data_IF_754529907257
#
_entry.id   IF_754529907257
#
_cell.length_a   1.000
_cell.length_b   1.000
_cell.length_c   1.000
_cell.angle_alpha   90.00
_cell.angle_beta   90.00
_cell.angle_gamma   90.00
#
_symmetry.space_group_name_H-M   'P 1'
#
loop_
_entity.id
_entity.type
_entity.pdbx_description
1 polymer ?
#
# COMPACT_ATOMS: atom_id res chain seq x y z
N UNK A 1 -0.15 27.72 -17.67
CA UNK A 1 -0.32 26.66 -17.40
C UNK A 1 0.33 25.59 -17.56
N UNK A 2 1.30 24.99 -16.96
CA UNK A 2 2.48 24.31 -17.42
C UNK A 2 2.94 22.93 -16.81
N UNK A 3 2.33 21.96 -17.41
CA UNK A 3 2.73 20.79 -16.92
C UNK A 3 1.96 19.38 -15.91
N UNK A 4 0.89 19.12 -16.15
CA UNK A 4 -0.09 18.27 -15.48
C UNK A 4 0.61 16.98 -16.32
N UNK A 5 1.87 16.60 -16.03
CA UNK A 5 2.58 15.39 -16.67
C UNK A 5 2.25 14.22 -15.79
N UNK A 6 0.74 13.33 -15.96
CA UNK A 6 0.41 12.38 -15.45
C UNK A 6 0.84 11.06 -16.49
N UNK A 7 1.91 10.74 -16.20
CA UNK A 7 2.90 10.20 -16.72
C UNK A 7 3.89 9.15 -16.04
N UNK A 8 3.68 7.83 -16.22
CA UNK A 8 5.14 7.02 -15.76
C UNK A 8 5.46 5.80 -16.98
N UNK A 9 7.00 6.19 -16.74
CA UNK A 9 7.66 5.47 -17.41
C UNK A 9 8.56 4.08 -16.84
N UNK A 10 8.05 4.39 -15.51
CA UNK A 10 8.48 3.20 -14.17
C UNK A 10 7.07 2.64 -13.52
N UNK A 11 7.60 1.39 -13.23
CA UNK A 11 6.53 0.99 -12.11
C UNK A 11 7.63 0.76 -10.75
N UNK A 12 7.34 1.14 -9.75
CA UNK A 12 8.17 1.06 -8.64
C UNK A 12 7.09 0.11 -7.31
N UNK A 13 7.89 -1.17 -7.09
CA UNK A 13 7.32 -1.49 -5.86
C UNK A 13 8.01 -1.43 -4.52
N UNK A 14 7.54 -1.12 -3.41
CA UNK A 14 8.24 -0.75 -2.44
C UNK A 14 7.80 -2.04 -1.52
N UNK A 15 8.78 -2.74 -0.64
CA UNK A 15 8.61 -3.94 -0.13
C UNK A 15 9.07 -3.69 1.42
N UNK A 16 7.98 -3.54 2.37
CA UNK A 16 8.29 -3.43 3.84
C UNK A 16 8.81 -4.85 4.66
N UNK A 17 9.01 -6.03 3.71
CA UNK A 17 9.60 -7.23 4.32
C UNK A 17 10.75 -6.71 5.15
N UNK A 18 11.27 -6.97 5.91
CA UNK A 18 12.49 -6.81 6.71
C UNK A 18 13.28 -7.90 6.32
N UNK A 19 14.23 -7.73 6.21
CA UNK A 19 15.52 -8.55 5.72
C UNK A 19 16.67 -8.72 7.03
N UNK A 20 17.87 -8.40 6.68
CA UNK A 20 19.04 -8.27 7.18
C UNK A 20 19.52 -6.63 7.06
N UNK A 21 20.38 -6.50 8.16
CA UNK A 21 21.61 -5.48 8.03
C UNK A 21 22.44 -5.95 6.79
N UNK A 22 22.93 -4.77 6.33
CA UNK A 22 23.94 -4.73 5.41
C UNK A 22 24.02 -3.98 3.67
N UNK A 23 22.99 -4.43 3.17
CA UNK A 23 22.04 -3.14 2.46
C UNK A 23 22.21 -4.06 0.95
N UNK A 24 22.45 -5.74 0.66
CA UNK A 24 23.08 -5.87 -0.16
C UNK A 24 22.07 -6.88 -0.81
N UNK A 25 21.89 -7.65 -1.87
CA UNK A 25 20.73 -8.86 -1.81
C UNK A 25 20.97 -9.99 -1.50
N UNK A 26 21.43 -10.28 -0.52
CA UNK A 26 21.91 -11.35 0.06
C UNK A 26 20.76 -10.99 1.67
N UNK A 27 21.02 -9.63 1.88
CA UNK A 27 19.91 -8.99 3.29
C UNK A 27 18.44 -8.97 3.06
N UNK A 28 17.93 -9.74 1.56
CA UNK A 28 16.33 -9.43 1.24
C UNK A 28 16.36 -10.22 2.13
N UNK A 29 14.83 -9.77 2.69
CA UNK A 29 14.25 -11.24 3.15
C UNK A 29 14.11 -12.03 2.55
N UNK A 30 13.86 -13.41 2.97
CA UNK A 30 14.41 -14.31 2.12
C UNK A 30 12.93 -15.18 1.19
N UNK A 31 12.25 -14.66 1.70
CA UNK A 31 10.95 -14.93 0.54
C UNK A 31 11.12 -14.09 -0.45
N UNK A 32 11.17 -12.84 -0.29
CA UNK A 32 11.44 -11.74 -1.26
C UNK A 32 12.28 -11.90 -2.02
N UNK A 33 13.26 -12.32 -1.55
CA UNK A 33 14.59 -12.97 -2.66
C UNK A 33 14.19 -14.50 -3.46
N UNK A 34 13.67 -15.28 -3.10
CA UNK A 34 13.13 -16.40 -3.75
C UNK A 34 12.31 -15.55 -4.73
N UNK A 35 10.92 -15.24 -4.50
CA UNK A 35 10.25 -14.82 -5.03
C UNK A 35 11.18 -14.05 -6.35
N UNK A 36 11.85 -13.00 -6.20
CA UNK A 36 12.40 -12.06 -7.33
C UNK A 36 13.60 -12.71 -7.93
N UNK A 37 14.25 -14.25 -7.58
CA UNK A 37 14.62 -14.78 -8.23
C UNK A 37 13.80 -15.83 -9.06
N UNK A 38 12.78 -16.25 -9.20
CA UNK A 38 11.66 -16.88 -9.99
C UNK A 38 11.48 -15.79 -10.95
N UNK A 39 10.72 -14.25 -10.47
CA UNK A 39 10.89 -13.09 -11.26
C UNK A 39 12.06 -12.85 -12.82
N UNK A 40 13.33 -13.20 -12.40
CA UNK A 40 14.69 -13.50 -12.95
C UNK A 40 14.66 -14.49 -13.95
N UNK A 41 14.39 -15.54 -13.25
CA UNK A 41 14.17 -16.87 -13.87
C UNK A 41 12.87 -16.73 -14.88
N UNK A 42 12.26 -16.00 -15.19
CA UNK A 42 10.92 -15.80 -15.91
C UNK A 42 11.22 -14.76 -16.93
N UNK A 43 12.48 -13.97 -16.33
CA UNK A 43 13.00 -13.01 -17.63
C UNK A 43 12.17 -11.31 -17.08
N UNK A 44 11.21 -11.22 -16.32
CA UNK A 44 10.59 -10.54 -15.86
C UNK A 44 11.12 -9.53 -14.50
N UNK A 45 12.14 -9.78 -13.62
CA UNK A 45 13.05 -9.33 -12.73
C UNK A 45 13.08 -7.26 -13.11
N UNK A 46 12.82 -7.13 -11.90
CA UNK A 46 13.37 -5.45 -11.67
C UNK A 46 14.67 -5.30 -12.16
N UNK A 47 14.45 -4.01 -13.12
CA UNK A 47 15.92 -3.26 -13.93
C UNK A 47 16.29 -2.07 -12.54
N UNK A 48 16.16 -1.80 -10.97
CA UNK A 48 16.73 -1.44 -10.54
C UNK A 48 16.13 -2.14 -8.58
N UNK A 49 17.20 -2.59 -8.29
CA UNK A 49 16.98 -2.87 -6.81
C UNK A 49 17.81 -1.94 -5.53
N UNK A 50 16.70 -1.52 -4.72
CA UNK A 50 17.43 -0.82 -3.64
C UNK A 50 17.10 -1.08 -2.47
N UNK A 51 17.75 -1.13 -1.99
CA UNK A 51 17.51 -2.33 -0.40
C UNK A 51 18.60 -1.08 0.88
N UNK A 52 17.61 -1.06 1.77
CA UNK A 52 18.35 -0.34 2.84
C UNK A 52 19.20 -1.07 3.86
N UNK A 53 20.23 -0.70 3.78
CA UNK A 53 21.05 -0.98 4.72
C UNK A 53 20.78 -1.47 6.26
N UNK A 54 19.90 -0.72 6.85
CA UNK A 54 20.07 -0.86 8.58
C UNK A 54 18.86 -1.82 8.33
N UNK A 55 17.91 -1.97 7.62
CA UNK A 55 16.75 -3.17 7.69
C UNK A 55 16.19 -3.98 6.92
N UNK A 56 16.99 -4.11 5.66
CA UNK A 56 17.08 -4.63 4.38
C UNK A 56 15.63 -4.86 3.79
N UNK A 57 14.37 -3.51 4.29
CA UNK A 57 13.75 -3.45 3.33
C UNK A 57 13.91 -2.83 2.17
N UNK A 58 12.94 -3.43 1.18
CA UNK A 58 13.81 -3.05 -0.46
C UNK A 58 12.84 -2.22 -1.44
N UNK A 59 12.93 -1.58 -2.42
CA UNK A 59 12.29 -1.14 -3.67
C UNK A 59 12.90 -1.24 -4.68
N UNK A 60 11.95 -1.95 -5.83
CA UNK A 60 12.33 -2.15 -7.17
C UNK A 60 11.40 -1.81 -8.15
N UNK A 61 12.53 -1.56 -8.72
CA UNK A 61 11.76 -0.42 -10.29
C UNK A 61 11.86 -1.67 -11.26
N UNK A 62 10.51 -1.25 -12.14
CA UNK A 62 10.82 -1.56 -13.35
C UNK A 62 11.03 -0.85 -14.72
N UNK A 63 11.43 -0.46 -15.77
CA UNK A 63 11.59 0.11 -16.83
C UNK A 63 10.37 -0.40 -17.77
N UNK A 64 9.01 0.55 -17.68
CA UNK A 64 8.18 0.08 -18.68
C UNK A 64 7.79 0.79 -19.94
N UNK A 65 7.21 0.37 -20.52
CA UNK A 65 6.70 1.24 -21.76
C UNK A 65 5.61 2.43 -21.29
N UNK A 66 6.44 3.71 -21.71
CA UNK A 66 5.69 4.85 -20.81
C UNK A 66 3.85 5.05 -21.05
N UNK A 67 3.41 5.55 -20.22
CA UNK A 67 2.10 5.05 -19.75
C UNK A 67 1.42 6.71 -19.91
N UNK A 68 0.78 7.18 -20.28
CA UNK A 68 -0.59 8.50 -20.32
C UNK A 68 -1.89 8.43 -19.64
N UNK A 69 -1.76 9.74 -19.03
CA UNK A 69 -3.37 9.52 -18.19
C UNK A 69 -3.81 10.92 -19.58
N UNK A 70 -5.11 10.67 -19.86
CA UNK A 70 -6.31 11.55 -19.91
C UNK A 70 -5.87 13.36 -19.62
N UNK A 71 -6.50 13.84 -19.86
CA UNK A 71 -7.16 15.22 -18.61
C UNK A 71 -7.66 15.16 -17.80
N UNK A 72 -8.39 14.02 -17.37
CA UNK A 72 -8.90 14.07 -16.12
C UNK A 72 -8.05 12.66 -15.36
N UNK A 73 -6.72 12.67 -15.68
CA UNK A 73 -5.90 11.33 -14.69
C UNK A 73 -6.63 10.03 -15.14
N UNK A 74 -7.15 9.25 -15.69
CA UNK A 74 -7.40 8.39 -16.21
C UNK A 74 -7.01 7.43 -17.71
N UNK A 75 -6.27 6.79 -17.37
CA UNK A 75 -6.92 6.05 -18.86
C UNK A 75 -6.73 4.29 -18.26
N UNK A 76 -7.32 3.84 -20.06
CA UNK A 76 -6.99 2.28 -19.89
C UNK A 76 -5.39 1.63 -19.43
N UNK A 77 -4.35 2.32 -19.62
CA UNK A 77 -3.44 2.29 -19.47
C UNK A 77 -3.05 2.62 -18.17
N UNK A 78 -3.14 3.40 -17.58
CA UNK A 78 -3.17 3.73 -16.14
C UNK A 78 -3.78 2.71 -14.85
N UNK A 79 -4.96 2.30 -15.78
CA UNK A 79 -5.62 1.42 -14.74
C UNK A 79 -4.77 -0.06 -15.07
N UNK A 80 -4.46 -0.58 -16.20
CA UNK A 80 -3.25 -1.37 -16.38
C UNK A 80 -2.36 -1.57 -15.22
N UNK A 81 -1.29 -0.19 -15.61
CA UNK A 81 -0.65 0.58 -14.86
C UNK A 81 -0.80 -0.21 -13.29
N UNK A 82 -1.60 0.91 -12.50
CA UNK A 82 -2.23 -0.04 -11.24
C UNK A 82 -2.75 -1.23 -10.79
N UNK A 83 -3.33 -2.17 -12.12
CA UNK A 83 -3.80 -3.73 -11.34
C UNK A 83 -1.90 -4.44 -11.30
N UNK A 84 -1.17 -3.94 -12.12
CA UNK A 84 0.19 -4.64 -12.39
C UNK A 84 0.73 -4.32 -11.12
N UNK A 85 0.74 -3.12 -10.46
CA UNK A 85 1.59 -2.55 -9.58
C UNK A 85 0.90 -3.95 -8.44
N UNK A 86 -0.24 -3.43 -8.10
CA UNK A 86 -0.79 -4.23 -7.31
C UNK A 86 -0.63 -5.37 -7.23
N UNK A 87 -0.79 -6.41 -8.57
CA UNK A 87 -0.14 -8.09 -8.44
C UNK A 87 1.40 -8.19 -8.47
N UNK A 88 2.39 -7.22 -8.80
CA UNK A 88 3.36 -7.06 -8.57
C UNK A 88 3.41 -7.40 -7.01
N UNK A 89 2.62 -5.92 -6.15
CA UNK A 89 3.16 -5.78 -4.85
C UNK A 89 2.16 -7.04 -4.00
N UNK A 90 1.34 -7.73 -4.20
CA UNK A 90 0.80 -8.74 -3.73
C UNK A 90 1.86 -10.07 -3.87
N UNK A 91 2.31 -10.34 -4.74
CA UNK A 91 3.77 -11.20 -4.96
C UNK A 91 4.60 -11.10 -4.16
N UNK A 92 4.99 -9.77 -4.20
CA UNK A 92 6.09 -9.51 -3.26
C UNK A 92 6.11 -8.97 -1.46
N UNK A 93 4.72 -9.48 -1.42
CA UNK A 93 3.94 -9.25 -0.26
C UNK A 93 4.48 -7.63 0.46
N UNK A 94 3.76 -6.46 -0.18
CA UNK A 94 3.74 -5.25 -0.26
C UNK A 94 2.58 -4.72 0.76
N UNK A 95 2.47 -3.78 1.41
CA UNK A 95 1.40 -3.08 1.89
C UNK A 95 0.78 -2.45 0.92
N UNK A 96 -0.47 -3.11 0.58
CA UNK A 96 -2.04 -2.25 -0.10
C UNK A 96 -2.37 -0.83 -0.07
N UNK A 97 -2.12 -0.35 1.34
CA UNK A 97 -2.95 1.00 1.47
C UNK A 97 -1.64 2.30 1.85
N UNK A 98 -0.60 1.81 1.48
CA UNK A 98 0.37 2.50 1.34
C UNK A 98 0.80 3.03 -0.36
N UNK A 99 0.28 4.31 -0.94
CA UNK A 99 0.19 4.63 -2.46
C UNK A 99 1.63 5.24 -2.20
N UNK A 100 2.69 4.28 -2.39
CA UNK A 100 4.38 4.92 -3.19
C UNK A 100 4.20 4.86 -4.79
N UNK A 101 3.89 5.62 -5.16
CA UNK A 101 4.33 6.09 -7.02
C UNK A 101 5.89 6.57 -6.86
N UNK A 102 6.30 6.74 -5.47
CA UNK A 102 7.04 7.36 -5.82
C UNK A 102 8.59 6.25 -5.35
N UNK A 103 9.85 6.73 -6.09
CA UNK A 103 11.14 5.98 -5.83
C UNK A 103 11.67 6.59 -4.98
N UNK A 104 12.83 5.99 -4.50
CA UNK A 104 13.92 6.77 -3.14
C UNK A 104 14.66 7.20 -4.56
N UNK A 105 15.70 7.97 -4.29
CA UNK A 105 16.74 8.32 -5.37
C UNK A 105 18.14 7.30 -5.84
N UNK A 106 17.61 7.16 -6.99
CA UNK A 106 18.97 5.58 -7.18
C UNK A 106 19.88 6.26 -7.60
N UNK A 107 20.62 7.57 -7.52
CA UNK A 107 21.42 8.37 -8.26
C UNK A 107 21.67 8.82 -6.94
N UNK A 108 21.34 8.78 -5.55
CA UNK A 108 21.50 10.00 -4.38
C UNK A 108 23.09 9.27 -3.92
N UNK A 109 23.73 9.98 -3.78
CA UNK A 109 25.60 10.07 -3.63
C UNK A 109 25.83 10.32 -2.05
N UNK A 110 24.93 11.07 -1.29
CA UNK A 110 24.90 11.77 0.03
C UNK A 110 25.22 10.50 1.26
N UNK A 111 25.94 11.16 2.57
CA UNK A 111 26.00 10.07 3.46
C UNK A 111 25.09 9.45 4.80
N UNK A 112 23.87 9.78 3.92
CA UNK A 112 22.66 8.96 4.93
C UNK A 112 22.70 7.56 4.98
N UNK A 113 22.57 7.06 6.33
CA UNK A 113 23.02 6.00 6.81
C UNK A 113 21.71 4.95 6.06
N UNK A 114 20.95 6.10 6.07
CA UNK A 114 19.51 4.87 5.65
C UNK A 114 19.01 5.23 4.65
N UNK A 115 20.00 5.98 3.62
CA UNK A 115 19.93 5.64 2.35
C UNK A 115 19.90 4.68 1.45
N UNK A 116 19.02 4.01 0.92
CA UNK A 116 19.14 2.80 -0.01
C UNK A 116 20.36 2.18 -0.83
N UNK A 117 20.55 1.42 -1.01
CA UNK A 117 22.09 0.99 -2.10
C UNK A 117 21.18 0.59 -3.09
N UNK A 118 21.71 0.86 -4.20
CA UNK A 118 20.97 0.61 -5.41
C UNK A 118 21.69 -0.13 -6.35
N UNK A 119 21.13 -1.22 -6.83
CA UNK A 119 21.98 -2.24 -7.79
C UNK A 119 21.19 -2.45 -9.10
N UNK A 120 21.94 -1.97 -10.08
CA UNK A 120 21.31 -2.20 -11.35
C UNK A 120 21.23 -3.65 -11.95
N UNK A 121 20.34 -3.98 -12.47
CA UNK A 121 20.21 -5.27 -13.04
C UNK A 121 20.52 -5.41 -14.16
N UNK A 122 19.63 -4.24 -15.24
CA UNK A 122 18.99 -4.32 -16.57
C UNK A 122 18.53 -3.44 -17.34
N UNK A 123 18.49 -2.85 -18.43
CA UNK A 123 17.95 -1.66 -19.20
C UNK A 123 16.54 -2.08 -19.94
N UNK A 124 16.51 -3.34 -19.85
CA UNK A 124 15.31 -3.73 -20.85
C UNK A 124 13.71 -3.00 -20.53
N UNK A 125 12.90 -2.84 -20.86
CA UNK A 125 11.59 -1.86 -20.91
C UNK A 125 10.95 -2.97 -21.00
N UNK A 126 9.78 -3.23 -20.21
CA UNK A 126 8.70 -3.97 -20.75
C UNK A 126 7.09 -3.48 -20.90
N UNK A 127 6.56 -4.00 -21.69
CA UNK A 127 5.06 -3.76 -21.78
C UNK A 127 4.25 -4.39 -20.83
N UNK A 128 3.76 -3.49 -20.21
CA UNK A 128 2.81 -3.92 -18.53
C UNK A 128 1.30 -4.95 -19.25
N UNK A 129 1.25 -5.08 -20.35
CA UNK A 129 0.15 -5.97 -20.35
C UNK A 129 1.66 -7.57 -20.60
N UNK A 130 1.95 -7.76 -21.11
CA UNK A 130 3.05 -8.80 -21.11
C UNK A 130 3.52 -9.36 -19.64
N UNK A 131 3.93 -8.09 -19.13
CA UNK A 131 4.55 -8.10 -17.61
C UNK A 131 3.37 -8.48 -16.48
N UNK A 132 2.39 -7.66 -16.49
CA UNK A 132 0.90 -8.80 -15.51
C UNK A 132 0.71 -9.64 -16.16
N UNK A 133 0.62 -10.67 -17.79
CA UNK A 133 0.78 -11.66 -17.65
C UNK A 133 1.24 -12.58 -17.03
N UNK A 134 2.82 -12.46 -17.26
CA UNK A 134 3.90 -13.26 -16.49
C UNK A 134 4.02 -13.35 -15.18
N UNK A 135 3.69 -11.83 -14.72
CA UNK A 135 3.35 -12.12 -13.14
C UNK A 135 2.59 -13.37 -12.50
N UNK A 136 1.28 -12.51 -13.48
CA UNK A 136 0.14 -13.58 -12.46
C UNK A 136 0.63 -15.18 -13.04
N UNK A 137 1.17 -15.58 -13.81
CA UNK A 137 1.72 -17.30 -14.19
C UNK A 137 2.75 -17.57 -13.26
N UNK A 138 3.99 -16.71 -12.69
CA UNK A 138 4.15 -17.00 -11.41
C UNK A 138 3.79 -16.76 -10.34
N UNK A 139 2.32 -15.73 -10.00
CA UNK A 139 2.00 -16.20 -8.88
C UNK A 139 1.11 -17.64 -8.93
N UNK A 140 1.13 -18.19 -9.70
CA UNK A 140 0.41 -19.02 -9.70
C UNK A 140 -1.24 -18.75 -9.96
N UNK A 141 -1.70 -17.25 -10.51
CA UNK A 141 -2.94 -17.01 -10.54
C UNK A 141 -3.25 -17.78 -11.89
N UNK A 142 -4.51 -18.45 -11.94
CA UNK A 142 -5.38 -18.96 -12.91
C UNK A 142 -5.50 -17.45 -13.56
N UNK A 143 -5.40 -17.85 -15.25
CA UNK A 143 -5.25 -16.56 -16.05
C UNK A 143 -6.36 -16.07 -16.20
N UNK A 144 -7.67 -16.88 -15.66
CA UNK A 144 -9.18 -16.14 -15.81
C UNK A 144 -9.57 -16.67 -14.25
N UNK A 145 -9.41 -16.57 -12.69
CA UNK A 145 -10.45 -15.99 -12.29
C UNK A 145 -11.77 -15.27 -12.59
N UNK A 146 -12.57 -16.07 -13.18
CA UNK A 146 -14.17 -15.36 -13.16
C UNK A 146 -14.09 -14.36 -11.80
N UNK A 147 -14.01 -13.48 -11.17
CA UNK A 147 -14.32 -12.90 -9.91
C UNK A 147 -15.16 -13.60 -9.71
N UNK A 148 -15.64 -14.28 -8.19
CA UNK A 148 -16.94 -15.24 -7.65
C UNK A 148 -17.93 -14.27 -8.06
N UNK A 149 -18.98 -14.52 -9.06
CA UNK A 149 -20.03 -13.90 -9.02
C UNK A 149 -20.74 -14.02 -8.39
N UNK A 150 -21.11 -13.55 -6.78
CA UNK A 150 -21.58 -13.27 -5.62
C UNK A 150 -20.84 -14.41 -4.95
N UNK A 151 -19.89 -13.30 -3.64
CA UNK A 151 -19.84 -14.39 -2.49
C UNK A 151 -20.93 -14.46 -1.50
N UNK A 152 -21.58 -14.35 -1.42
CA UNK A 152 -22.88 -13.98 -0.48
C UNK A 152 -23.88 -14.68 -1.16
N UNK A 153 -24.71 -15.67 -0.78
CA UNK A 153 -26.32 -16.20 -1.43
C UNK A 153 -27.33 -15.41 -1.14
N UNK A 154 -27.26 -14.38 -0.43
CA UNK A 154 -28.07 -13.47 -0.32
C UNK A 154 -27.65 -11.86 0.51
N UNK A 155 -28.70 -10.72 0.01
CA UNK A 155 -28.36 -9.25 0.51
C UNK A 155 -28.81 -9.26 2.25
N UNK A 156 -29.38 -10.46 2.49
CA UNK A 156 -29.35 -10.51 4.00
C UNK A 156 -28.29 -10.81 4.67
N UNK A 157 -27.47 -12.05 3.88
CA UNK A 157 -26.18 -12.58 4.66
C UNK A 157 -25.20 -11.57 4.23
N UNK A 158 -25.05 -10.88 3.23
CA UNK A 158 -24.10 -9.66 2.88
C UNK A 158 -24.45 -8.54 4.02
N UNK A 159 -26.20 -8.49 4.66
CA UNK A 159 -25.98 -7.39 5.79
C UNK A 159 -25.45 -7.66 6.88
N UNK A 160 -25.54 -8.90 7.17
CA UNK A 160 -25.43 -9.68 8.89
C UNK A 160 -23.75 -9.63 8.94
N UNK A 161 -23.19 -10.02 7.77
CA UNK A 161 -21.79 -10.10 7.94
C UNK A 161 -20.94 -8.94 7.72
N UNK A 162 -21.61 -7.93 7.43
CA UNK A 162 -21.35 -6.26 7.55
C UNK A 162 -21.58 -6.02 8.44
N UNK A 163 -22.17 -6.09 9.31
CA UNK A 163 -22.58 -6.00 10.82
C UNK A 163 -21.41 -6.19 11.94
N UNK A 164 -21.15 -7.71 12.02
CA UNK A 164 -20.33 -8.97 12.72
C UNK A 164 -19.15 -7.81 12.36
N UNK A 165 -18.60 -7.74 11.74
CA UNK A 165 -17.60 -6.86 10.92
C UNK A 165 -17.22 -5.90 11.55
N UNK A 166 -17.90 -4.63 11.85
CA UNK A 166 -18.19 -3.84 12.11
C UNK A 166 -17.89 -3.73 13.70
N UNK A 167 -18.76 -5.13 14.56
CA UNK A 167 -18.64 -4.86 15.39
C UNK A 167 -17.59 -5.78 16.13
N UNK A 168 -17.21 -6.42 15.45
CA UNK A 168 -15.63 -7.25 15.63
C UNK A 168 -14.24 -6.01 15.59
N UNK A 169 -14.47 -5.21 14.38
CA UNK A 169 -13.24 -3.91 14.12
C UNK A 169 -13.85 -3.25 15.00
N UNK A 170 -14.57 -2.69 15.58
CA UNK A 170 -15.32 -1.70 17.01
C UNK A 170 -14.53 -2.25 18.45
N UNK A 171 -14.54 -3.35 18.19
CA UNK A 171 -14.19 -4.05 19.80
C UNK A 171 -12.82 -4.22 19.74
N UNK A 172 -11.99 -4.58 18.44
CA UNK A 172 -10.51 -4.62 18.21
C UNK A 172 -9.97 -3.19 18.60
N UNK A 173 -10.49 -2.00 17.66
CA UNK A 173 -9.98 -0.98 17.93
C UNK A 173 -10.13 -0.53 19.38
N UNK A 174 -11.23 -1.09 20.09
CA UNK A 174 -11.04 -0.70 21.76
C UNK A 174 -10.14 -1.62 22.51
N UNK A 175 -9.72 -3.05 21.98
CA UNK A 175 -8.41 -3.73 22.77
C UNK A 175 -7.38 -2.98 22.75
N UNK A 176 -7.10 -2.71 20.67
CA UNK A 176 -5.44 -1.86 20.83
C UNK A 176 -5.71 -0.71 21.62
N UNK A 177 -6.97 0.11 21.66
CA UNK A 177 -6.15 1.62 22.32
C UNK A 177 -6.30 1.32 24.01
N UNK A 178 -6.95 0.30 24.47
CA UNK A 178 -6.59 -0.19 25.81
C UNK A 178 -5.06 -0.62 25.62
N UNK A 179 -4.69 -1.54 25.04
CA UNK A 179 -3.59 -1.69 25.36
C UNK A 179 -2.10 -0.92 24.96
N UNK A 180 -2.50 -0.26 23.54
CA UNK A 180 -1.81 1.19 23.36
C UNK A 180 -1.56 2.24 24.83
N UNK A 181 -2.65 2.18 25.37
CA UNK A 181 -2.44 3.05 26.26
C UNK A 181 -1.42 2.69 27.39
N UNK A 182 -1.82 1.40 28.11
CA UNK A 182 -0.81 0.40 28.71
C UNK A 182 0.81 0.36 28.69
N UNK A 183 1.21 0.43 27.33
CA UNK A 183 2.55 -0.17 26.19
C UNK A 183 3.01 1.13 26.63
N UNK A 184 2.68 2.15 26.17
CA UNK A 184 3.43 3.54 25.64
C UNK A 184 3.82 4.68 27.18
N UNK A 185 3.45 4.18 28.21
CA UNK A 185 3.80 4.90 29.57
C UNK A 185 5.43 4.43 30.05
N UNK A 186 5.35 2.98 29.72
CA UNK A 186 6.80 1.83 30.60
C UNK A 186 7.75 2.02 29.92
N UNK A 187 8.22 1.63 28.40
CA UNK A 187 8.83 0.37 27.83
C UNK A 187 10.32 1.05 27.74
N UNK A 188 10.26 2.34 27.20
CA UNK A 188 11.69 3.14 27.39
C UNK A 188 12.84 3.09 28.31
N UNK A 189 11.88 2.96 29.28
CA UNK A 189 13.13 3.16 30.40
C UNK A 189 13.72 1.74 30.60
N UNK A 190 13.18 0.28 30.04
CA UNK A 190 13.89 -0.63 30.15
C UNK A 190 14.48 -0.95 28.58
N UNK A 191 14.58 -0.19 27.58
CA UNK A 191 14.86 -0.13 26.31
C UNK A 191 16.28 -0.27 26.49
N UNK A 192 17.14 -1.25 26.52
CA UNK A 192 18.60 -1.15 26.45
C UNK A 192 19.45 -0.87 25.78
N UNK A 193 18.50 -0.36 24.67
CA UNK A 193 19.13 0.68 23.51
C UNK A 193 19.63 2.03 23.57
N UNK A 194 18.36 2.42 24.26
CA UNK A 194 18.71 4.08 24.63
C UNK A 194 19.68 4.22 24.96
N UNK A 195 20.27 5.46 24.67
CA UNK A 195 21.24 6.06 25.59
C UNK A 195 20.91 7.54 25.98
N UNK A 196 20.78 7.87 27.43
CA UNK A 196 20.01 9.40 27.80
C UNK A 196 18.79 8.92 27.45
N UNK A 197 17.84 8.07 26.99
CA UNK A 197 16.54 7.85 26.42
C UNK A 197 16.42 8.26 24.74
N UNK A 198 17.27 7.88 24.37
CA UNK A 198 17.26 8.82 22.99
C UNK A 198 18.14 7.20 21.87
N UNK A 199 17.55 6.82 21.02
CA UNK A 199 17.77 6.25 20.19
C UNK A 199 19.06 6.34 18.94
N UNK A 200 20.25 6.31 19.71
CA UNK A 200 21.47 7.11 18.68
C UNK A 200 21.42 6.32 17.08
N UNK A 201 21.61 7.01 16.13
CA UNK A 201 21.63 6.22 15.11
C UNK A 201 22.91 6.42 14.53
N UNK A 202 24.04 4.89 14.11
CA UNK A 202 25.54 5.00 13.56
C UNK A 202 25.51 5.02 12.32
N UNK A 203 26.47 5.81 11.82
CA UNK A 203 27.06 6.21 10.55
C UNK A 203 27.63 4.77 9.97
N UNK A 204 28.83 4.90 10.87
CA UNK A 204 29.31 4.03 11.40
C UNK A 204 29.69 3.67 12.60
N UNK A 205 30.42 2.48 13.15
CA UNK A 205 30.81 2.45 14.43
C UNK A 205 31.65 3.55 15.21
N UNK A 206 31.23 4.51 15.93
CA UNK A 206 31.73 5.25 16.43
C UNK A 206 31.05 6.80 16.16
N UNK A 207 30.48 6.97 14.52
CA UNK A 207 29.72 8.00 14.66
C UNK A 207 28.98 8.07 14.17
N UNK A 208 28.17 8.69 15.21
CA UNK A 208 26.39 8.84 14.71
C UNK A 208 26.08 10.02 13.75
N UNK A 209 24.57 9.65 13.04
CA UNK A 209 23.83 10.49 12.19
C UNK A 209 22.96 11.35 13.47
N UNK A 210 23.58 12.09 13.47
CA UNK A 210 23.33 13.45 14.64
C UNK A 210 21.95 13.92 14.19
N UNK A 211 21.81 14.66 13.68
CA UNK A 211 20.59 15.24 12.63
C UNK A 211 19.40 14.26 12.50
N UNK A 212 19.45 12.91 11.74
CA UNK A 212 18.47 12.02 12.06
C UNK A 212 17.95 11.20 12.94
N UNK A 213 19.17 11.22 13.72
CA UNK A 213 18.60 10.99 16.11
C UNK A 213 18.00 11.63 16.27
N UNK A 214 18.53 13.23 16.33
CA UNK A 214 17.93 14.39 16.67
C UNK A 214 16.14 14.37 16.04
N UNK A 215 15.90 14.29 14.61
CA UNK A 215 14.31 14.51 14.27
C UNK A 215 13.85 13.71 14.47
N UNK A 216 14.23 12.31 14.11
CA UNK A 216 13.53 10.83 14.95
C UNK A 216 13.26 11.42 16.50
N UNK A 217 13.57 11.41 17.10
CA UNK A 217 13.53 11.75 18.47
C UNK A 217 12.10 12.35 18.88
N UNK A 218 12.69 14.24 17.93
CA UNK A 218 11.59 15.16 17.82
C UNK A 218 10.14 14.72 17.78
N UNK A 219 10.68 13.54 15.82
CA UNK A 219 8.46 13.37 16.12
C UNK A 219 8.15 11.97 16.90
N UNK A 220 8.82 11.36 17.99
CA UNK A 220 8.78 10.12 18.93
C UNK A 220 7.74 10.95 19.84
N UNK A 221 8.60 12.27 20.16
CA UNK A 221 8.02 12.99 21.52
C UNK A 221 6.80 13.87 20.95
N UNK A 222 7.14 14.27 19.80
CA UNK A 222 5.84 15.34 19.43
C UNK A 222 4.60 13.94 18.72
N UNK A 223 4.63 13.24 19.11
CA UNK A 223 3.18 11.23 18.53
C UNK A 223 2.99 11.41 20.45
N UNK A 224 4.29 11.45 21.42
CA UNK A 224 3.57 11.27 22.52
C UNK A 224 3.14 12.40 23.27
N UNK A 225 3.43 13.64 23.07
CA UNK A 225 2.57 14.73 23.35
C UNK A 225 1.05 14.78 22.82
N UNK A 226 0.65 14.34 21.41
CA UNK A 226 -0.17 14.20 20.92
C UNK A 226 -0.67 13.11 21.63
N UNK A 227 -0.90 12.26 22.08
CA UNK A 227 -0.97 11.48 22.24
C UNK A 227 -1.82 11.38 24.50
N UNK A 228 -0.84 11.97 24.84
CA UNK A 228 -0.96 12.48 26.20
C UNK A 228 -2.07 13.90 25.91
N UNK A 229 -2.37 14.37 24.62
CA UNK A 229 -3.33 16.00 24.70
C UNK A 229 -2.61 17.08 25.52
N UNK A 230 -1.20 16.93 25.42
CA UNK A 230 -0.76 18.23 25.58
C UNK A 230 -0.66 18.90 24.11
N UNK A 231 0.21 20.50 24.41
CA UNK A 231 -0.18 21.32 23.25
C UNK A 231 1.27 21.32 22.81
N UNK A 232 0.92 21.10 21.31
CA UNK A 232 2.39 20.54 20.44
C UNK A 232 3.00 21.89 19.89
N UNK A 233 4.21 22.65 20.90
CA UNK A 233 4.77 23.87 20.46
C UNK A 233 5.86 23.47 19.74
N UNK A 234 6.20 24.79 19.08
CA UNK A 234 7.30 24.49 18.33
C UNK A 234 8.77 24.25 19.44
N UNK A 235 8.79 24.92 20.45
CA UNK A 235 9.79 24.95 21.71
C UNK A 235 9.95 23.39 21.58
N UNK A 236 8.80 22.70 22.27
CA UNK A 236 9.02 21.31 22.81
C UNK A 236 9.45 20.29 21.79
N UNK A 237 9.54 20.64 20.37
CA UNK A 237 9.49 19.71 19.63
C UNK A 237 11.63 20.24 19.07
N UNK A 238 11.80 21.37 19.39
CA UNK A 238 13.19 21.97 19.27
C UNK A 238 13.80 21.40 20.83
N UNK A 239 13.26 21.70 21.64
CA UNK A 239 14.15 21.17 22.99
C UNK A 239 14.62 19.35 22.93
N UNK A 240 13.40 18.51 22.71
CA UNK A 240 13.96 17.34 21.92
C UNK A 240 14.33 17.11 21.02
N UNK A 241 14.44 18.10 19.50
CA UNK A 241 15.53 17.61 19.09
C UNK A 241 16.96 18.12 19.38
N UNK A 242 17.25 19.10 20.17
CA UNK A 242 18.62 19.97 20.35
C UNK A 242 19.50 18.57 21.64
N UNK A 243 17.98 17.88 22.75
CA UNK A 243 18.60 16.97 23.47
C UNK A 243 18.91 15.96 22.67
N UNK A 244 18.15 15.26 21.74
CA UNK A 244 18.36 14.34 21.09
C UNK A 244 20.08 14.52 20.15
N UNK A 245 20.00 15.57 19.58
CA UNK A 245 21.38 16.10 18.66
C UNK A 245 22.31 16.14 20.02
N UNK A 246 22.44 16.69 20.68
CA UNK A 246 23.64 16.81 21.48
C UNK A 246 23.81 15.15 22.51
N UNK A 247 23.37 14.30 22.99
CA UNK A 247 23.27 12.96 23.42
C UNK A 247 24.02 12.06 21.58
N UNK A 248 23.87 12.53 20.90
CA UNK A 248 24.47 11.96 19.14
C UNK A 248 25.69 12.31 19.37
N UNK A 249 26.06 13.60 19.42
CA UNK A 249 27.50 14.37 19.40
C UNK A 249 28.05 13.86 20.52
N UNK A 250 27.47 13.77 21.63
CA UNK A 250 28.49 13.69 22.66
C UNK A 250 28.93 11.36 22.40
N UNK A 251 28.19 11.23 21.92
CA UNK A 251 28.33 9.46 21.78
C UNK A 251 29.02 9.32 20.66
N UNK A 252 28.90 9.61 19.53
CA UNK A 252 29.00 9.53 18.18
C UNK A 252 29.76 10.74 17.22
N UNK A 253 29.91 11.76 18.13
CA UNK A 253 30.83 12.96 17.68
C UNK A 253 31.95 12.82 16.69
N UNK A 254 32.79 11.52 17.10
CA UNK A 254 34.10 10.98 15.74
C UNK A 254 35.06 12.48 16.20
N UNK A 255 35.11 13.34 17.22
CA UNK A 255 36.10 13.99 16.76
C UNK A 255 35.18 15.30 15.80
N UNK A 256 34.01 15.47 15.09
CA UNK A 256 33.03 16.51 14.72
C UNK A 256 32.96 18.06 15.40
N UNK A 257 33.00 18.89 15.19
CA UNK A 257 32.72 20.08 15.33
C UNK A 257 31.24 19.95 15.86
N UNK A 258 30.81 20.72 17.05
CA UNK A 258 28.70 20.66 17.43
C UNK A 258 28.37 21.44 15.87
N UNK A 259 27.74 21.13 15.10
CA UNK A 259 27.28 21.59 13.71
C UNK A 259 25.70 21.84 13.66
N UNK A 260 25.13 22.53 14.97
CA UNK A 260 23.55 22.43 14.95
C UNK A 260 22.71 23.54 13.77
N UNK A 261 21.77 23.52 13.84
CA UNK A 261 21.34 24.10 12.51
C UNK A 261 21.05 25.60 13.17
N UNK A 262 21.25 26.28 12.84
CA UNK A 262 20.85 27.60 13.52
C UNK A 262 19.47 28.17 13.68
N UNK A 263 18.38 28.93 14.31
CA UNK A 263 17.17 28.95 14.71
C UNK A 263 16.02 28.80 13.85
N UNK A 264 16.56 29.82 13.04
CA UNK A 264 15.57 29.58 12.33
C UNK A 264 15.15 28.54 10.87
N UNK A 265 16.03 27.69 10.94
CA UNK A 265 15.96 26.57 10.68
C UNK A 265 15.54 25.22 11.48
N UNK A 266 15.99 25.51 12.68
CA UNK A 266 15.24 24.15 13.57
C UNK A 266 13.64 24.97 14.00
N UNK A 267 13.45 26.00 13.68
CA UNK A 267 11.93 26.67 13.69
C UNK A 267 10.99 26.37 12.57
N UNK A 268 11.42 26.00 11.36
CA UNK A 268 11.04 25.46 10.26
C UNK A 268 11.12 23.90 10.00
N UNK A 269 12.19 23.28 11.01
CA UNK A 269 12.00 21.69 11.36
C UNK A 269 10.73 21.59 11.87
N UNK A 270 10.84 21.92 13.40
CA UNK A 270 9.42 21.92 14.42
C UNK A 270 8.09 22.29 13.73
N UNK A 271 8.26 22.95 12.60
CA UNK A 271 6.73 23.37 12.03
C UNK A 271 6.70 22.06 10.91
N UNK A 272 7.57 21.62 10.72
CA UNK A 272 7.37 20.38 9.24
C UNK A 272 6.50 18.72 10.73
N UNK A 273 7.59 18.93 11.57
CA UNK A 273 7.10 17.85 12.27
C UNK A 273 6.08 17.88 13.22
N UNK A 274 5.64 19.18 13.94
CA UNK A 274 3.82 19.27 13.60
C UNK A 274 3.18 18.79 12.53
N UNK A 275 3.39 19.25 11.27
CA UNK A 275 2.61 18.82 10.27
C UNK A 275 2.83 17.29 10.34
N UNK A 276 3.96 16.39 10.00
CA UNK A 276 3.64 15.17 10.26
C UNK A 276 3.03 14.60 11.53
N UNK A 277 2.94 15.04 12.59
CA UNK A 277 2.11 14.54 13.82
C UNK A 277 1.06 14.77 13.85
N UNK A 278 0.57 15.78 13.49
CA UNK A 278 -0.90 15.89 13.05
C UNK A 278 -1.77 15.69 11.92
N UNK A 279 -0.78 15.74 11.17
CA UNK A 279 -1.83 15.17 9.36
C UNK A 279 -1.05 13.56 9.21
N UNK A 280 -0.50 12.74 9.81
CA UNK A 280 -0.61 11.61 10.78
C UNK A 280 -2.65 11.05 10.64
N UNK A 281 -2.60 10.65 9.62
CA UNK A 281 -3.86 9.70 10.22
C UNK A 281 -3.05 8.18 10.68
N UNK A 282 -4.27 8.50 12.33
CA UNK A 282 -3.64 6.91 13.15
C UNK A 282 -3.78 6.07 12.14
N UNK A 283 -3.03 5.28 11.87
CA UNK A 283 -2.45 3.87 10.97
C UNK A 283 -2.58 2.81 12.59
N UNK A 284 -3.93 3.35 13.08
CA UNK A 284 -4.37 1.90 13.67
C UNK A 284 -5.36 0.68 13.18
N UNK A 285 -4.26 0.09 12.81
CA UNK A 285 -4.40 -1.53 12.84
C UNK A 285 -5.73 -1.27 11.28
N UNK A 286 -5.23 -0.77 9.89
CA UNK A 286 -5.95 -1.33 8.85
C UNK A 286 -4.90 -2.87 8.32
N UNK A 287 -5.16 -3.69 8.49
CA UNK A 287 -4.90 -5.25 8.50
C UNK A 287 -4.82 -5.39 6.76
N UNK A 288 -3.81 -5.89 6.44
CA UNK A 288 -4.04 -6.82 5.51
C UNK A 288 -5.07 -7.20 4.89
N UNK A 289 -5.54 -6.73 3.31
CA UNK A 289 -6.12 -8.19 2.77
C UNK A 289 -6.48 -9.04 3.66
N UNK A 290 -7.87 -8.98 4.17
CA UNK A 290 -8.36 -10.09 4.95
C UNK A 290 -9.59 -10.61 3.32
N UNK A 291 -9.31 -11.77 3.44
CA UNK A 291 -9.91 -12.32 2.47
C UNK A 291 -11.45 -12.26 2.85
N UNK A 292 -12.39 -10.83 2.07
CA UNK A 292 -13.84 -11.20 2.84
C UNK A 292 -13.81 -9.05 2.50
N UNK A 293 -13.14 -8.21 1.98
CA UNK A 293 -13.62 -6.71 1.58
C UNK A 293 -14.80 -6.74 0.32
N UNK A 294 -15.80 -6.37 1.02
CA UNK A 294 -17.33 -5.89 0.16
C UNK A 294 -16.76 -5.52 -1.53
N UNK A 295 -17.12 -6.18 -2.47
CA UNK A 295 -16.55 -5.42 -3.70
C UNK A 295 -17.60 -4.00 -4.20
N UNK A 296 -16.92 -3.51 -4.98
CA UNK A 296 -17.67 -2.23 -5.36
C UNK A 296 -18.99 -2.53 -5.74
N UNK A 297 -19.44 -3.23 -6.53
CA UNK A 297 -20.56 -4.10 -6.79
C UNK A 297 -21.99 -4.51 -5.18
N UNK A 298 -20.56 -4.95 -4.46
CA UNK A 298 -21.48 -5.25 -2.96
C UNK A 298 -21.72 -3.88 -2.60
N UNK A 299 -21.09 -2.88 -2.13
CA UNK A 299 -20.73 -1.34 -1.89
C UNK A 299 -22.13 -0.25 -2.61
N UNK A 300 -22.20 -0.63 -4.11
CA UNK A 300 -22.99 -0.24 -4.49
C UNK A 300 -24.38 -0.79 -4.26
N UNK A 301 -24.43 -2.21 -4.24
CA UNK A 301 -25.74 -2.56 -3.85
C UNK A 301 -26.29 -2.43 -2.50
N UNK A 302 -25.54 -2.07 -1.09
CA UNK A 302 -25.65 -1.73 0.07
C UNK A 302 -25.80 -0.21 -0.12
N UNK A 303 -25.43 0.67 -0.42
CA UNK A 303 -25.93 1.74 -0.68
C UNK A 303 -26.94 1.79 -2.00
N UNK A 304 -27.77 1.09 -2.57
CA UNK A 304 -29.07 1.44 -2.85
C UNK A 304 -30.59 0.74 -2.01
N UNK A 305 -29.77 -0.36 -1.56
CA UNK A 305 -30.81 -1.40 -0.63
C UNK A 305 -30.68 -0.30 0.63
N UNK A 306 -31.68 0.47 0.94
CA UNK A 306 -32.01 1.40 1.88
C UNK A 306 -32.26 2.35 2.02
N UNK A 307 -32.29 3.36 0.12
CA UNK A 307 -32.69 4.46 -0.08
C UNK A 307 -34.16 4.45 -0.31
N UNK A 308 -34.69 5.92 -0.43
CA UNK A 308 -36.18 5.98 -0.85
C UNK A 308 -36.50 5.43 -2.28
N UNK A 309 -35.80 5.47 -2.99
CA UNK A 309 -36.18 4.09 -4.68
C UNK A 309 -36.11 3.08 -4.03
N UNK A 310 -34.95 2.68 -3.38
CA UNK A 310 -35.30 0.95 -3.50
C UNK A 310 -36.14 0.49 -2.28
N UNK A 311 -36.36 1.24 -1.42
CA UNK A 311 -37.81 0.92 -0.67
C UNK A 311 -39.17 0.77 -1.37
N UNK A 312 -39.26 1.74 -2.05
CA UNK A 312 -40.30 1.55 -3.22
C UNK A 312 -40.53 0.47 -4.18
N UNK A 313 -39.18 0.22 -4.50
CA UNK A 313 -38.78 -1.04 -5.61
C UNK A 313 -39.37 -2.17 -4.75
N UNK A 314 -38.90 -2.96 -3.58
CA UNK A 314 -38.99 -3.39 -3.07
C UNK A 314 -40.87 -3.57 -2.88
N UNK A 315 -41.20 -2.34 -2.36
CA UNK A 315 -42.94 -2.02 -2.72
C UNK A 315 -43.67 -2.80 -3.56
N UNK A 316 -43.15 -2.56 -4.79
CA UNK A 316 -43.69 -2.77 -6.12
C UNK A 316 -43.40 -4.39 -6.65
N UNK A 317 -42.71 -5.12 -5.86
CA UNK A 317 -42.58 -6.26 -5.79
C UNK A 317 -43.28 -7.33 -5.05
N UNK A 318 -44.08 -6.64 -3.69
CA UNK A 318 -44.70 -7.58 -2.75
C UNK A 318 -46.26 -7.90 -3.51
N UNK A 319 -46.90 -7.25 -4.47
CA UNK A 319 -47.79 -8.09 -5.06
C UNK A 319 -47.40 -8.64 -6.43
N UNK A 320 -46.60 -10.23 -6.55
CA UNK A 320 -46.38 -10.91 -7.19
C UNK A 320 -47.02 -10.87 -8.63
N UNK A 321 -48.54 -10.61 -8.79
CA UNK A 321 -49.32 -10.54 -9.50
C UNK A 321 -49.85 -9.55 -10.42
N UNK A 322 -49.38 -8.44 -9.83
CA UNK A 322 -49.18 -6.96 -10.06
C UNK A 322 -48.80 -6.83 -12.08
N UNK A 323 -49.50 -6.02 -12.87
CA UNK A 323 -48.90 -5.66 -13.79
C UNK A 323 -47.62 -5.35 -14.42
N UNK A 324 -46.84 -4.67 -13.32
CA UNK A 324 -45.15 -4.38 -12.95
C UNK A 324 -44.44 -5.24 -12.86
N UNK A 325 -45.28 -6.50 -12.21
CA UNK A 325 -44.49 -7.38 -11.63
C UNK A 325 -44.14 -8.50 -12.75
N UNK A 326 -45.67 -8.46 -13.52
CA UNK A 326 -45.85 -9.43 -14.79
C UNK A 326 -45.32 -9.21 -15.89
N UNK A 327 -44.77 -7.92 -16.19
CA UNK A 327 -44.33 -7.17 -17.43
C UNK A 327 -42.79 -7.26 -17.18
N UNK A 328 -42.22 -7.24 -15.72
CA UNK A 328 -41.34 -7.43 -15.63
C UNK A 328 -40.90 -9.03 -15.99
N UNK A 329 -41.36 -9.95 -15.36
CA UNK A 329 -41.11 -11.60 -15.70
C UNK A 329 -41.12 -11.71 -17.13
N UNK A 330 -41.99 -11.07 -17.99
CA UNK A 330 -42.43 -11.65 -19.60
C UNK A 330 -41.07 -10.86 -20.07
N UNK A 331 -40.41 -9.75 -19.60
CA UNK A 331 -39.62 -9.25 -20.36
C UNK A 331 -38.06 -10.33 -19.78
N UNK A 332 -37.69 -10.61 -19.05
CA UNK A 332 -36.62 -11.50 -18.48
C UNK A 332 -36.85 -12.86 -18.95
N UNK A 333 -38.29 -13.52 -19.23
CA UNK A 333 -38.25 -14.52 -20.02
C UNK A 333 -38.04 -14.41 -21.50
N UNK A 334 -38.48 -13.49 -22.30
CA UNK A 334 -37.67 -12.62 -23.36
C UNK A 334 -36.49 -12.74 -23.58
N UNK A 335 -35.66 -12.39 -22.12
CA UNK A 335 -33.72 -12.06 -22.54
C UNK A 335 -33.24 -13.23 -22.41
N UNK A 336 -34.04 -14.70 -21.53
CA UNK A 336 -33.70 -15.41 -21.60
C UNK A 336 -33.34 -16.09 -22.45
N UNK A 337 -34.36 -16.62 -22.78
CA UNK A 337 -34.85 -17.06 -24.36
C UNK A 337 -34.13 -16.24 -25.76
N UNK A 338 -34.03 -14.93 -25.77
CA UNK A 338 -32.69 -14.50 -26.58
C UNK A 338 -31.20 -14.99 -26.44
N UNK A 339 -31.08 -14.93 -24.72
CA UNK A 339 -29.32 -15.89 -24.86
C UNK A 339 -29.41 -17.06 -24.79
N UNK A 340 -30.08 -17.59 -24.49
CA UNK A 340 -30.23 -19.50 -25.13
C UNK A 340 -30.12 -19.25 -26.69
N UNK A 341 -30.74 -18.74 -27.13
CA UNK A 341 -30.70 -19.18 -28.93
C UNK A 341 -29.38 -18.39 -29.57
N UNK A 342 -28.55 -17.09 -28.55
CA UNK A 342 -26.87 -16.98 -29.17
C UNK A 342 -26.02 -18.01 -28.43
N UNK A 343 -26.23 -18.91 -27.35
CA UNK A 343 -25.28 -19.74 -26.99
C UNK A 343 -25.43 -21.07 -28.30
N UNK A 344 -26.78 -21.43 -28.89
CA UNK A 344 -26.66 -22.41 -29.90
C UNK A 344 -25.91 -22.18 -30.83
N UNK A 345 -26.15 -20.57 -31.42
CA UNK A 345 -25.42 -19.77 -32.67
C UNK A 345 -24.03 -19.51 -32.34
N UNK A 346 -23.55 -20.17 -31.14
CA UNK A 346 -21.67 -20.25 -30.43
C UNK A 346 -21.40 -21.60 -30.90
N UNK A 347 -22.64 -22.64 -30.82
CA UNK A 347 -21.92 -24.11 -30.64
C UNK A 347 -21.91 -24.52 -32.22
N UNK A 348 -22.98 -23.83 -32.80
CA UNK A 348 -23.24 -24.51 -34.37
C UNK A 348 -21.45 -23.81 -35.18
N UNK A 349 -21.25 -22.46 -35.20
CA UNK A 349 -20.06 -22.08 -35.67
C UNK A 349 -18.83 -22.96 -35.21
N UNK A 350 -18.83 -23.30 -33.76
CA UNK A 350 -17.42 -24.11 -33.72
C UNK A 350 -17.42 -25.80 -34.12
N UNK A 351 -18.59 -26.38 -34.68
CA UNK A 351 -18.53 -27.65 -35.50
C UNK A 351 -18.52 -27.31 -36.51
N UNK A 352 -18.32 -26.18 -37.67
CA UNK A 352 -18.23 -26.10 -38.77
C UNK A 352 -16.94 -25.73 -39.21
N UNK A 353 -16.05 -25.36 -37.99
CA UNK A 353 -14.74 -25.37 -38.43
C UNK A 353 -13.79 -26.65 -38.15
N UNK A 354 -14.13 -27.35 -37.40
CA UNK A 354 -13.35 -29.00 -37.16
C UNK A 354 -13.68 -29.81 -38.50
N UNK A 355 -14.88 -29.49 -39.08
CA UNK A 355 -15.00 -30.29 -40.37
C UNK A 355 -14.15 -29.60 -41.90
N UNK A 356 -13.70 -28.70 -42.21
CA UNK A 356 -13.22 -28.14 -43.07
C UNK A 356 -11.15 -27.94 -42.68
N UNK A 357 -10.95 -29.18 -41.64
CA UNK A 357 -9.40 -29.68 -41.33
C UNK A 357 -8.77 -30.78 -41.12
N UNK A 358 -9.59 -31.82 -41.85
CA UNK A 358 -9.70 -33.03 -42.28
C UNK A 358 -9.44 -33.16 -43.86
#
# INVERSE_FOLDING_TARGET
>A
MLTSKQYAAVLVVDVDQVGTAGGDPADLNPYVRDVVRSLISNNIGPAWVGINPTNGKAQFIWLIDPVYADRMGKSAQMKLLAATTRVLGELLDHDPHFSHRFSRNPFYTGKAPTAYRWYRQHNRVMRLGDLIKQVRDVAGHEQFNTAPRQQFSSGRELINAVKTRREEAQAFKALAQDVDAEIAGGLDQYDPELIDGVRVLWITQGTAARDETAFRHALKTGHRLRQQGQRLTDAAIIDAYEHAYNVAQRHGGAGRDIEIPPMRDRQTMARRVRGYVTQSKSEAYASSSAPGKATSSERKALATMGRRGGKKAAQRWEDRESDYAQGRLETMRKTHMRKSAGVVQQASCWTIRNFLLD
#
